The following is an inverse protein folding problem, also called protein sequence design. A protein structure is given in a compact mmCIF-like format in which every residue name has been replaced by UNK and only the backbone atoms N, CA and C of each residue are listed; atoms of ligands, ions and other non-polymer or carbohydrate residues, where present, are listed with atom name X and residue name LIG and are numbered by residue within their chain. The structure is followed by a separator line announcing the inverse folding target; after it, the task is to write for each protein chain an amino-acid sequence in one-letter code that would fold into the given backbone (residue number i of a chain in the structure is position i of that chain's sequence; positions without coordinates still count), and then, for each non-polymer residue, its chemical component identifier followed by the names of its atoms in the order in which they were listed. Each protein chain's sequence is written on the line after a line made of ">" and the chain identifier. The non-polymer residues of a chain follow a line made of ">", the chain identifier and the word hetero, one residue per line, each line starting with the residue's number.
data_IF_025893687166
#
_entry.id   IF_025893687166
#
_cell.length_a   1.000
_cell.length_b   1.000
_cell.length_c   1.000
_cell.angle_alpha   90.00
_cell.angle_beta   90.00
_cell.angle_gamma   90.00
#
_symmetry.space_group_name_H-M   'P 1'
#
loop_
_entity.id
_entity.type
_entity.pdbx_description
1 polymer ?
#
# COMPACT_ATOMS: atom_id res chain seq x y z
N UNK A 1 -1.57 11.86 0.06
CA UNK A 1 -1.52 10.34 0.41
C UNK A 1 -2.54 10.06 1.45
N UNK A 2 -3.59 8.93 1.57
CA UNK A 2 -4.10 8.74 2.22
C UNK A 2 -3.99 7.97 3.08
N UNK A 3 -4.01 7.99 4.31
CA UNK A 3 -3.67 6.92 5.14
C UNK A 3 -4.99 6.22 5.84
N UNK A 4 -5.08 5.18 6.50
CA UNK A 4 -6.36 4.41 7.09
C UNK A 4 -5.97 3.22 7.50
N UNK A 5 -6.66 2.65 8.53
CA UNK A 5 -6.27 2.21 10.14
C UNK A 5 -6.56 1.18 9.33
N UNK A 6 -6.23 0.19 9.48
CA UNK A 6 -5.96 -1.81 8.29
C UNK A 6 -5.75 -3.01 9.29
N UNK A 7 -6.26 -3.86 9.10
CA UNK A 7 -5.72 -4.69 9.68
C UNK A 7 -4.54 -5.80 8.51
N UNK A 8 -3.86 -6.43 9.57
CA UNK A 8 -2.34 -7.31 8.89
C UNK A 8 -3.09 -8.31 8.05
N UNK A 9 -3.62 -9.03 9.39
CA UNK A 9 -4.56 -9.91 8.83
C UNK A 9 -6.04 -9.90 8.26
N UNK A 10 -6.32 -10.08 7.25
CA UNK A 10 -7.70 -9.85 6.93
C UNK A 10 -8.96 -10.42 8.05
N UNK A 11 -9.65 -9.43 8.36
CA UNK A 11 -10.81 -9.86 9.16
C UNK A 11 -11.60 -10.45 9.20
N UNK A 12 -11.89 -11.19 7.38
CA UNK A 12 -13.14 -10.87 7.10
C UNK A 12 -12.53 -12.96 7.10
N UNK A 13 -11.49 -13.33 7.42
CA UNK A 13 -10.68 -14.39 7.42
C UNK A 13 -10.51 -14.53 8.86
N UNK A 14 -9.73 -13.97 9.62
CA UNK A 14 -9.26 -13.90 10.90
C UNK A 14 -10.13 -13.08 11.75
N UNK A 15 -11.18 -13.10 12.11
CA UNK A 15 -12.18 -12.53 12.52
C UNK A 15 -11.80 -12.11 14.39
N UNK A 16 -10.85 -13.40 14.59
CA UNK A 16 -10.86 -13.38 16.43
C UNK A 16 -9.68 -12.34 16.88
N UNK A 17 -8.98 -12.01 15.28
CA UNK A 17 -8.25 -10.84 15.71
C UNK A 17 -8.28 -9.35 15.25
N UNK A 18 -9.63 -9.38 14.84
CA UNK A 18 -9.87 -8.01 14.50
C UNK A 18 -9.62 -6.75 15.72
N UNK A 19 -9.57 -7.09 16.75
CA UNK A 19 -9.24 -6.02 17.68
C UNK A 19 -7.88 -6.35 18.42
N UNK A 20 -7.16 -7.38 17.82
CA UNK A 20 -5.76 -7.44 18.44
C UNK A 20 -4.80 -6.27 18.16
N UNK A 21 -3.90 -5.78 18.89
CA UNK A 21 -3.83 -4.63 18.69
C UNK A 21 -2.31 -4.62 17.53
N UNK A 22 -1.57 -6.12 18.04
CA UNK A 22 -0.85 -6.88 16.60
C UNK A 22 -1.06 -6.58 15.63
N UNK A 23 -2.78 -6.83 15.15
CA UNK A 23 -3.38 -6.84 14.12
C UNK A 23 -3.74 -5.74 13.26
N UNK A 24 -3.62 -4.60 14.24
CA UNK A 24 -4.05 -3.01 13.57
C UNK A 24 -2.78 -2.78 13.60
N UNK A 25 -2.79 -1.77 12.13
CA UNK A 25 -1.85 -0.83 11.93
C UNK A 25 -2.23 0.11 11.01
N UNK A 26 -1.87 1.03 10.54
CA UNK A 26 -1.29 2.11 10.05
C UNK A 26 -1.15 2.07 8.64
N UNK A 27 -1.85 2.10 7.26
CA UNK A 27 -1.64 2.50 6.35
C UNK A 27 -2.10 3.03 5.41
N UNK A 28 -0.89 2.98 4.11
CA UNK A 28 -1.77 4.25 2.96
C UNK A 28 -2.47 2.77 1.61
N UNK A 29 -3.72 3.29 1.24
CA UNK A 29 -5.31 3.14 0.41
C UNK A 29 -4.00 2.55 -0.53
N UNK A 30 -2.69 2.84 -1.35
CA UNK A 30 -2.36 1.51 -2.34
C UNK A 30 -1.78 0.49 -1.68
N UNK A 31 -1.00 0.68 -0.83
CA UNK A 31 -0.93 -0.67 0.29
C UNK A 31 -1.55 -1.79 0.27
N UNK A 32 -3.08 -0.82 1.42
CA UNK A 32 -3.96 -1.80 1.59
C UNK A 32 -5.13 -2.47 0.24
N UNK A 33 -5.46 -1.15 -0.36
CA UNK A 33 -6.64 -1.30 -1.23
C UNK A 33 -6.06 -2.20 -2.94
N UNK A 34 -4.97 -1.89 -2.95
CA UNK A 34 -4.52 -2.17 -3.81
C UNK A 34 -3.92 -3.52 -4.07
N UNK A 35 -3.06 -3.53 -3.54
CA UNK A 35 -1.82 -4.45 -3.32
C UNK A 35 -2.31 -5.59 -2.36
N UNK A 36 -2.12 -5.40 -1.31
CA UNK A 36 -2.83 -6.23 -0.10
C UNK A 36 -4.12 -6.89 -0.18
N UNK A 37 -5.42 -6.04 0.20
CA UNK A 37 -6.55 -6.59 -0.48
C UNK A 37 -6.49 -7.86 1.04
N UNK A 38 -7.27 -8.43 0.73
CA UNK A 38 -7.95 -9.75 1.06
C UNK A 38 -6.43 -11.10 1.35
N UNK A 39 -5.06 -10.48 0.71
CA UNK A 39 -4.69 -11.77 0.28
C UNK A 39 -4.21 -12.32 1.88
N UNK A 40 -3.86 -13.61 1.64
CA UNK A 40 -3.03 -14.26 2.64
C UNK A 40 -1.88 -14.98 2.41
N UNK A 41 -1.50 -14.70 1.02
CA UNK A 41 -0.01 -15.56 0.67
C UNK A 41 1.22 -14.99 0.98
N UNK A 42 1.48 -13.93 1.37
CA UNK A 42 1.99 -13.53 3.15
C UNK A 42 2.17 -14.18 3.68
N UNK A 43 1.90 -14.97 4.11
CA UNK A 43 1.67 -16.08 5.75
C UNK A 43 2.29 -16.81 5.03
N UNK A 44 3.34 -17.45 6.14
CA UNK A 44 3.95 -18.60 5.74
C UNK A 44 3.15 -20.21 5.93
N UNK A 45 2.20 -20.12 6.74
CA UNK A 45 1.80 -21.39 7.13
C UNK A 45 0.19 -20.77 7.98
N UNK A 46 -1.10 -21.32 6.94
CA UNK A 46 -2.11 -20.75 7.80
C UNK A 46 -2.33 -21.99 8.73
N UNK A 47 -2.20 -22.89 8.64
CA UNK A 47 -2.01 -23.66 10.16
C UNK A 47 -1.65 -23.24 11.03
N UNK A 48 -0.53 -22.84 11.39
CA UNK A 48 0.34 -21.99 12.59
C UNK A 48 0.24 -20.92 13.31
N UNK A 49 -0.24 -19.70 11.79
CA UNK A 49 -0.86 -18.47 11.88
C UNK A 49 -2.00 -18.40 13.15
N UNK A 50 -2.96 -19.39 13.66
CA UNK A 50 -3.82 -19.57 14.25
C UNK A 50 -3.62 -19.43 15.89
N UNK A 51 -2.35 -20.36 15.99
CA UNK A 51 -1.67 -20.71 17.41
C UNK A 51 -0.52 -19.61 17.57
N UNK A 52 0.27 -18.94 17.10
CA UNK A 52 0.98 -17.88 16.85
C UNK A 52 1.08 -16.78 16.53
N UNK A 53 0.00 -16.20 16.69
CA UNK A 53 0.15 -14.89 15.10
C UNK A 53 0.75 -13.85 15.78
N UNK A 54 0.90 -14.00 16.37
CA UNK A 54 2.21 -12.58 17.06
C UNK A 54 3.97 -12.85 16.80
N UNK A 55 3.68 -13.90 16.73
CA UNK A 55 5.79 -14.24 16.11
C UNK A 55 6.06 -13.69 14.68
N UNK A 56 6.51 -12.83 14.55
CA UNK A 56 6.99 -12.23 13.24
C UNK A 56 7.42 -13.39 12.15
N UNK A 57 7.91 -14.17 12.41
CA UNK A 57 8.68 -15.25 11.66
C UNK A 57 7.25 -15.86 10.85
N UNK A 58 6.35 -15.74 11.20
CA UNK A 58 4.49 -16.25 10.71
C UNK A 58 4.24 -15.46 9.37
N UNK A 59 5.29 -14.25 9.23
CA UNK A 59 5.03 -13.48 8.10
C UNK A 59 6.16 -13.22 6.68
N UNK A 60 6.32 -13.47 6.16
CA UNK A 60 6.87 -13.35 4.58
C UNK A 60 6.94 -11.80 4.27
N UNK A 61 6.31 -10.90 4.38
CA UNK A 61 6.98 -9.71 4.57
C UNK A 61 6.94 -9.11 5.74
N UNK A 62 7.60 -7.76 5.90
CA UNK A 62 7.91 -6.76 7.33
C UNK A 62 6.66 -6.56 8.06
N UNK A 63 6.11 -7.48 9.41
CA UNK A 63 5.20 -7.01 9.89
C UNK A 63 5.51 -6.11 10.76
N UNK A 64 4.37 -4.81 10.81
CA UNK A 64 4.73 -3.65 10.78
C UNK A 64 4.89 -3.28 12.26
N UNK A 65 4.05 -4.16 13.60
CA UNK A 65 4.34 -3.86 14.62
C UNK A 65 5.26 -5.37 15.41
N UNK A 66 5.68 -6.36 14.81
CA UNK A 66 6.38 -7.34 15.18
C UNK A 66 8.05 -7.27 14.69
N UNK A 67 8.30 -6.59 13.63
CA UNK A 67 9.92 -6.81 13.33
C UNK A 67 9.74 -5.43 13.64
N UNK A 68 11.33 -5.47 13.48
CA UNK A 68 12.27 -3.81 13.50
C UNK A 68 12.51 -3.40 12.01
N UNK A 69 11.83 -2.94 11.16
CA UNK A 69 12.25 -2.44 10.24
C UNK A 69 13.42 -2.34 9.28
N UNK A 70 14.64 -1.49 10.26
CA UNK A 70 15.84 -1.49 10.46
C UNK A 70 16.70 -2.51 9.99
N UNK A 71 16.53 -3.70 10.71
CA UNK A 71 16.81 -4.43 10.77
C UNK A 71 17.20 -5.73 9.67
N UNK A 72 15.89 -5.50 8.53
CA UNK A 72 15.59 -5.92 7.11
C UNK A 72 16.11 -5.15 6.12
N UNK A 73 15.60 -3.64 6.49
CA UNK A 73 15.86 -2.80 5.13
C UNK A 73 16.48 -1.25 5.58
N UNK A 74 17.06 -0.98 4.71
CA UNK A 74 17.15 0.63 4.61
C UNK A 74 16.77 1.07 3.91
N UNK A 75 16.92 2.56 4.42
CA UNK A 75 15.99 3.57 2.92
C UNK A 75 16.57 5.05 3.19
N UNK A 76 16.67 5.47 2.14
CA UNK A 76 16.81 7.02 2.25
C UNK A 76 16.07 8.00 1.44
N UNK A 77 15.34 8.93 1.84
CA UNK A 77 15.26 9.91 1.72
C UNK A 77 15.76 11.45 1.01
N UNK A 78 15.25 11.90 0.41
CA UNK A 78 15.81 13.31 -0.39
C UNK A 78 14.55 14.52 -0.56
N UNK A 79 14.67 15.13 0.37
CA UNK A 79 13.86 16.14 -0.25
C UNK A 79 14.36 18.02 -0.63
N UNK A 80 14.45 18.09 -1.60
CA UNK A 80 14.50 19.40 -2.37
C UNK A 80 13.70 20.57 -2.86
N UNK A 81 12.55 21.93 -2.25
CA UNK A 81 11.82 22.32 -2.25
C UNK A 81 10.79 21.18 -1.84
N UNK A 82 9.81 21.00 -3.50
CA UNK A 82 8.38 20.06 -3.04
C UNK A 82 8.82 18.84 -3.45
N UNK A 83 9.99 18.38 -4.20
CA UNK A 83 10.16 17.44 -4.76
C UNK A 83 10.94 16.39 -3.47
N UNK A 84 10.18 15.25 -3.57
CA UNK A 84 10.78 14.29 -2.60
C UNK A 84 11.24 12.58 -3.49
N UNK A 85 11.82 12.08 -3.65
CA UNK A 85 12.42 11.13 -3.87
C UNK A 85 12.85 10.30 -2.27
N UNK A 86 12.53 8.65 -2.61
CA UNK A 86 12.71 7.74 -1.95
C UNK A 86 13.25 6.83 -2.87
N UNK A 87 14.17 5.46 -1.91
CA UNK A 87 14.76 4.44 -2.30
C UNK A 87 14.90 3.52 -0.89
N UNK A 88 14.58 2.26 -1.23
CA UNK A 88 14.88 1.17 -0.24
C UNK A 88 15.76 0.25 -0.63
N UNK A 89 16.65 0.06 0.55
CA UNK A 89 17.63 -0.65 0.37
C UNK A 89 17.41 -2.75 0.92
N UNK A 90 16.63 -3.07 0.29
CA UNK A 90 16.86 -4.49 0.92
C UNK A 90 17.83 -5.40 1.28
N UNK A 91 18.22 -5.15 3.06
CA UNK A 91 19.02 -6.15 3.56
C UNK A 91 18.82 -8.14 3.56
N UNK A 92 17.69 -8.61 3.69
CA UNK A 92 17.70 -9.53 3.96
C UNK A 92 16.05 -9.73 3.26
N UNK A 93 16.26 -10.99 2.88
CA UNK A 93 15.36 -11.99 2.38
C UNK A 93 13.81 -11.20 2.84
N UNK A 94 13.53 -11.31 3.97
CA UNK A 94 12.29 -11.03 4.56
C UNK A 94 12.02 -9.43 4.10
N UNK A 95 13.11 -8.30 3.68
CA UNK A 95 13.27 -6.81 2.84
C UNK A 95 13.17 -7.75 1.64
N UNK A 96 13.66 -8.13 0.81
CA UNK A 96 13.21 -8.14 -0.26
C UNK A 96 11.94 -8.84 -0.91
N UNK A 97 10.99 -9.58 -0.24
CA UNK A 97 9.43 -9.69 -0.22
C UNK A 97 8.91 -9.25 0.10
N UNK A 98 8.98 -7.71 1.12
CA UNK A 98 8.29 -6.93 1.39
C UNK A 98 8.73 -5.39 0.47
N UNK A 99 9.46 -5.73 -0.36
CA UNK A 99 9.91 -4.54 -1.08
C UNK A 99 9.12 -5.39 -2.39
N UNK A 100 9.47 -6.26 -3.10
CA UNK A 100 8.63 -6.59 -3.76
C UNK A 100 6.86 -7.01 -4.01
N UNK A 101 6.64 -7.57 -2.41
CA UNK A 101 5.23 -7.29 -2.65
C UNK A 101 4.59 -6.26 -2.29
N UNK A 102 4.85 -5.21 -2.05
CA UNK A 102 4.67 -3.94 -2.02
C UNK A 102 4.58 -3.10 -2.68
N UNK A 103 5.36 -3.88 -4.30
CA UNK A 103 6.02 -3.12 -5.36
C UNK A 103 6.77 -1.40 -4.80
N UNK A 104 7.60 -1.35 -3.94
CA UNK A 104 8.24 -0.48 -3.32
C UNK A 104 8.92 0.45 -4.37
N UNK A 105 9.33 -0.10 -5.31
CA UNK A 105 10.18 -0.08 -6.57
C UNK A 105 9.57 1.12 -7.30
N UNK A 106 8.06 1.18 -7.71
CA UNK A 106 7.02 1.71 -8.35
C UNK A 106 7.10 3.02 -7.45
N UNK A 107 6.97 3.63 -6.26
CA UNK A 107 7.33 4.48 -5.69
C UNK A 107 8.65 5.35 -5.53
N UNK A 108 9.60 4.46 -5.73
CA UNK A 108 10.78 5.11 -5.92
C UNK A 108 10.69 5.77 -7.19
N UNK A 109 10.02 5.20 -8.45
CA UNK A 109 10.35 5.09 -9.84
C UNK A 109 9.48 6.59 -10.11
N UNK A 110 8.26 6.40 -9.61
CA UNK A 110 7.06 7.60 -9.60
C UNK A 110 7.77 8.67 -9.17
N UNK A 111 8.46 8.77 -7.64
CA UNK A 111 9.23 9.91 -6.78
C UNK A 111 10.16 10.41 -7.05
N UNK A 112 11.35 9.60 -7.93
CA UNK A 112 12.44 9.99 -8.66
C UNK A 112 11.66 10.92 -9.81
N UNK A 113 10.62 10.31 -10.71
CA UNK A 113 10.27 11.19 -12.15
C UNK A 113 9.54 12.32 -11.65
N UNK A 114 9.00 12.58 -10.66
CA UNK A 114 8.66 13.72 -9.92
C UNK A 114 9.27 14.65 -9.76
N UNK A 115 10.68 14.13 -8.98
CA UNK A 115 11.61 14.91 -8.88
C UNK A 115 12.34 15.28 -9.83
N UNK A 116 12.23 15.14 -11.03
CA UNK A 116 12.92 15.20 -12.24
C UNK A 116 12.03 15.95 -13.15
N UNK A 117 10.92 16.81 -12.69
CA UNK A 117 9.70 17.60 -13.69
C UNK A 117 8.94 16.39 -14.89
N UNK A 118 8.89 15.38 -14.87
CA UNK A 118 8.09 14.55 -15.25
C UNK A 118 6.91 14.06 -14.84
N UNK A 119 5.97 14.64 -15.44
CA UNK A 119 4.21 15.01 -15.19
C UNK A 119 3.87 13.55 -15.92
N UNK A 120 3.94 12.58 -14.85
CA UNK A 120 2.74 11.20 -15.25
C UNK A 120 1.55 11.94 -15.31
N UNK A 121 0.97 11.71 -16.21
CA UNK A 121 -0.70 11.65 -16.39
C UNK A 121 -0.86 10.65 -15.22
N UNK A 122 -1.90 11.36 -14.49
CA UNK A 122 -2.56 10.32 -13.51
C UNK A 122 -3.35 9.25 -14.27
N UNK A 123 -2.82 8.14 -14.42
CA UNK A 123 -4.35 6.93 -14.45
C UNK A 123 -5.09 6.79 -13.77
N UNK A 124 -6.16 7.48 -13.84
CA UNK A 124 -7.18 8.47 -13.21
C UNK A 124 -7.77 7.13 -12.51
N UNK A 125 -7.29 6.47 -11.47
CA UNK A 125 -8.09 5.28 -10.24
C UNK A 125 -9.59 5.76 -10.03
N UNK A 126 -10.53 5.81 -10.73
CA UNK A 126 -11.45 6.41 -11.08
C UNK A 126 -11.63 7.96 -11.03
N UNK A 127 -11.84 7.68 -12.87
CA UNK A 127 -12.91 8.59 -13.14
C UNK A 127 -13.26 7.33 -13.57
N UNK A 128 -14.95 7.88 -12.77
CA UNK A 128 -16.04 7.62 -13.16
C UNK A 128 -16.71 8.02 -14.75
N UNK A 129 -16.38 7.52 -15.64
CA UNK A 129 -16.32 7.89 -17.13
C UNK A 129 -17.89 8.23 -17.03
N UNK A 130 -18.11 9.51 -16.73
CA UNK A 130 -19.46 10.00 -16.69
C UNK A 130 -19.91 9.62 -18.39
N UNK A 131 -20.92 8.75 -18.36
CA UNK A 131 -21.61 8.34 -19.93
C UNK A 131 -21.68 9.74 -20.55
N UNK A 132 -21.45 9.45 -21.80
CA UNK A 132 -21.41 10.37 -22.99
C UNK A 132 -22.20 11.19 -22.63
N UNK A 133 -23.56 10.64 -22.72
CA UNK A 133 -24.72 10.96 -22.82
C UNK A 133 -25.41 12.12 -21.69
N UNK A 134 -25.09 11.33 -20.29
CA UNK A 134 -24.99 12.49 -19.39
C UNK A 134 -24.34 13.73 -19.49
N UNK A 135 -23.34 13.55 -20.24
CA UNK A 135 -22.70 15.19 -20.44
C UNK A 135 -22.88 16.01 -21.30
N UNK A 136 -23.93 15.44 -22.27
CA UNK A 136 -24.35 15.79 -23.63
C UNK A 136 -25.80 16.61 -23.19
N UNK A 137 -27.11 16.05 -22.22
CA UNK A 137 -27.53 15.85 -21.40
C UNK A 137 -27.38 17.59 -20.40
N UNK A 138 -26.17 17.08 -19.99
CA UNK A 138 -26.09 18.40 -18.51
C UNK A 138 -25.53 19.77 -19.41
N UNK A 139 -25.24 19.75 -20.49
CA UNK A 139 -24.37 20.46 -21.79
C UNK A 139 -25.84 21.42 -22.25
N UNK A 140 -26.89 20.83 -22.47
CA UNK A 140 -27.78 20.91 -22.93
C UNK A 140 -29.28 22.21 -22.22
N UNK A 141 -28.71 21.38 -21.14
CA UNK A 141 -29.41 21.95 -20.08
C UNK A 141 -28.99 23.15 -19.53
N UNK A 142 -27.67 23.70 -19.19
CA UNK A 142 -26.77 24.36 -19.13
C UNK A 142 -26.55 25.67 -20.20
N UNK A 143 -27.27 25.21 -21.38
CA UNK A 143 -27.46 26.43 -22.28
C UNK A 143 -28.98 27.07 -22.34
N UNK A 144 -29.83 26.26 -22.33
CA UNK A 144 -31.10 26.51 -21.60
C UNK A 144 -31.67 27.25 -20.37
N UNK A 145 -30.46 27.91 -19.57
CA UNK A 145 -30.57 28.89 -18.46
C UNK A 145 -30.18 29.67 -18.98
#
# INVERSE_FOLDING_TARGET
>A
MVIDIEHVLPKSLFGDFMFKLFNLNVSCKRCNMQIKKNRVDFIRDVATILQNPEDAQQYLFLHPNLDSYYDHMDYFVTIRNAAKSVKYIPLKEKGRYTYEFFQLEKLEIETLNIAQGIIEEEESGLVLQIPTDLVAESKELIEQL
#
